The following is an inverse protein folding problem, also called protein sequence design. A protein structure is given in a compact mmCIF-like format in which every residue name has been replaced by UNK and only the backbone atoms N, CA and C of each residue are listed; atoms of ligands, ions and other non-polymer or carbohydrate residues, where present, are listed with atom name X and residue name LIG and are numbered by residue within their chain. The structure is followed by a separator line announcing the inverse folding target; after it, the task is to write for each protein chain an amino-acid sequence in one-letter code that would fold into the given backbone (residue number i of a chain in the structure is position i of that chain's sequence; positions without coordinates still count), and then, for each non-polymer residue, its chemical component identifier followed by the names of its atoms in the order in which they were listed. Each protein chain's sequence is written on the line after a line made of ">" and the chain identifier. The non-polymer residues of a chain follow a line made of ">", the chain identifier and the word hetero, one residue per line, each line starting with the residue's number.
data_IF_775373355106
#
_entry.id   IF_775373355106
#
_cell.length_a   1.000
_cell.length_b   1.000
_cell.length_c   1.000
_cell.angle_alpha   90.00
_cell.angle_beta   90.00
_cell.angle_gamma   90.00
#
_symmetry.space_group_name_H-M   'P 1'
#
loop_
_entity.id
_entity.type
_entity.pdbx_description
1 polymer ?
#
# COMPACT_ATOMS: atom_id res chain seq x y z
N UNK A 1 19.98 16.76 1.34
CA UNK A 1 19.12 15.26 1.87
C UNK A 1 19.33 14.38 0.85
N UNK A 2 19.52 13.23 1.11
CA UNK A 2 19.46 11.96 0.06
C UNK A 2 18.16 11.46 0.17
N UNK A 3 18.84 10.82 -1.36
CA UNK A 3 17.19 9.75 -1.78
C UNK A 3 17.47 7.92 -0.81
N UNK A 4 16.81 7.47 -0.20
CA UNK A 4 16.85 6.80 0.69
C UNK A 4 16.38 5.48 0.38
N UNK A 5 17.35 4.21 0.51
CA UNK A 5 16.18 2.74 0.29
C UNK A 5 16.91 2.42 1.89
N UNK A 6 16.08 1.52 2.23
CA UNK A 6 15.97 0.78 3.64
C UNK A 6 16.10 -0.62 3.33
N UNK A 7 16.60 -1.16 4.61
CA UNK A 7 16.77 -2.81 4.41
C UNK A 7 15.44 -3.32 4.45
N UNK A 8 14.68 -4.42 3.78
CA UNK A 8 13.63 -4.82 3.91
C UNK A 8 13.09 -5.61 5.33
N UNK A 9 12.25 -5.42 5.95
CA UNK A 9 11.87 -6.11 6.87
C UNK A 9 11.09 -7.64 6.86
N UNK A 10 11.50 -8.62 6.61
CA UNK A 10 10.71 -10.15 5.86
C UNK A 10 9.97 -10.20 7.36
N UNK A 11 8.70 -11.12 6.47
CA UNK A 11 8.00 -11.85 7.81
C UNK A 11 7.44 -12.89 7.04
N UNK A 12 8.12 -14.14 7.79
CA UNK A 12 7.82 -15.33 7.84
C UNK A 12 6.49 -15.66 8.47
N UNK A 13 5.21 -16.09 7.13
CA UNK A 13 3.90 -16.22 7.59
C UNK A 13 3.36 -17.60 6.54
N UNK A 14 2.55 -18.20 7.19
CA UNK A 14 2.26 -19.50 6.97
C UNK A 14 1.66 -19.80 5.53
N UNK A 15 0.74 -18.37 4.60
CA UNK A 15 0.98 -18.32 3.17
C UNK A 15 2.09 -17.62 2.40
N UNK A 16 3.04 -17.51 3.11
CA UNK A 16 4.27 -16.61 2.40
C UNK A 16 5.28 -17.46 1.48
N UNK A 17 6.02 -17.23 0.36
CA UNK A 17 6.31 -17.56 -0.67
C UNK A 17 7.82 -17.14 -0.69
N UNK A 18 8.48 -17.61 -2.43
CA UNK A 18 10.06 -17.36 -2.39
C UNK A 18 9.81 -16.57 -3.84
N UNK A 19 9.17 -16.18 -4.27
CA UNK A 19 8.93 -15.17 -5.71
C UNK A 19 9.06 -13.75 -5.49
N UNK A 20 9.51 -13.30 -4.34
CA UNK A 20 10.70 -12.06 -3.98
C UNK A 20 11.77 -12.35 -4.61
N UNK A 21 12.80 -13.59 -4.45
CA UNK A 21 13.94 -14.11 -4.69
C UNK A 21 13.76 -14.02 -6.22
N UNK A 22 12.61 -14.64 -6.46
CA UNK A 22 12.75 -15.34 -8.07
C UNK A 22 12.88 -14.17 -9.15
N UNK A 23 12.00 -13.17 -9.06
CA UNK A 23 11.02 -11.78 -9.69
C UNK A 23 12.00 -10.45 -8.99
N UNK A 24 12.60 -10.55 -8.29
CA UNK A 24 13.56 -9.42 -7.69
C UNK A 24 14.91 -9.75 -7.63
N UNK A 25 15.33 -10.50 -7.27
CA UNK A 25 16.83 -11.16 -6.74
C UNK A 25 16.90 -10.91 -5.32
N UNK A 26 15.82 -10.56 -4.37
CA UNK A 26 15.46 -10.50 -2.91
C UNK A 26 15.89 -11.67 -2.31
N UNK A 27 17.47 -11.62 -1.69
CA UNK A 27 17.89 -12.11 -0.66
C UNK A 27 16.95 -12.81 0.55
N UNK A 28 16.10 -14.03 0.49
CA UNK A 28 15.10 -14.22 1.63
C UNK A 28 15.44 -15.09 2.61
N UNK A 29 15.10 -14.46 4.02
CA UNK A 29 15.78 -15.60 4.95
C UNK A 29 15.14 -16.50 5.58
N UNK A 30 13.96 -16.80 4.56
CA UNK A 30 13.56 -18.56 4.33
C UNK A 30 12.59 -18.60 3.29
N UNK A 31 11.84 -19.87 3.59
CA UNK A 31 11.35 -20.28 2.75
C UNK A 31 9.65 -19.61 2.27
N UNK A 32 8.96 -18.77 3.57
CA UNK A 32 7.51 -18.87 3.84
C UNK A 32 7.86 -17.14 4.38
N UNK A 33 8.71 -16.06 3.16
CA UNK A 33 8.14 -15.23 3.46
C UNK A 33 6.92 -14.41 2.82
N UNK A 34 6.19 -14.02 3.43
CA UNK A 34 5.00 -13.15 3.03
C UNK A 34 4.56 -12.03 2.56
N UNK A 35 5.99 -11.08 3.51
CA UNK A 35 5.38 -9.87 3.46
C UNK A 35 7.06 -9.54 3.51
N UNK A 36 7.20 -8.13 2.88
CA UNK A 36 8.59 -7.08 2.67
C UNK A 36 8.11 -6.03 3.16
N UNK A 37 8.64 -5.58 4.71
CA UNK A 37 8.27 -4.31 4.78
C UNK A 37 9.53 -3.17 4.26
N UNK A 38 9.05 -2.90 2.92
CA UNK A 38 10.38 -1.69 2.82
C UNK A 38 10.67 -0.68 3.45
N UNK A 39 9.64 -0.14 3.69
CA UNK A 39 9.40 1.21 3.90
C UNK A 39 8.55 1.44 5.60
N UNK A 40 8.94 1.14 6.98
CA UNK A 40 8.53 1.10 8.20
C UNK A 40 9.10 1.66 9.36
N UNK A 41 7.99 2.81 9.91
CA UNK A 41 8.66 3.42 11.34
C UNK A 41 7.70 2.84 12.51
N UNK A 42 7.52 1.65 12.83
CA UNK A 42 7.00 0.76 13.88
C UNK A 42 7.96 0.67 14.70
N UNK A 43 7.93 0.89 16.19
CA UNK A 43 8.15 0.35 17.42
C UNK A 43 9.46 -0.75 17.29
N UNK A 44 8.57 -1.52 17.12
CA UNK A 44 9.61 -3.19 16.80
C UNK A 44 10.10 -3.59 15.30
N UNK A 45 9.31 -2.72 14.63
CA UNK A 45 9.72 -2.57 12.75
C UNK A 45 10.19 -1.47 12.53
N UNK A 46 11.54 -0.70 12.75
CA UNK A 46 12.08 0.27 12.35
C UNK A 46 12.97 -0.22 11.15
N UNK A 47 12.48 0.74 10.13
CA UNK A 47 13.36 0.69 9.16
C UNK A 47 14.87 1.13 9.19
N UNK A 48 15.90 0.36 8.54
CA UNK A 48 17.19 0.63 8.98
C UNK A 48 17.71 1.10 7.40
N UNK A 49 18.34 2.44 7.69
CA UNK A 49 18.96 2.99 6.16
C UNK A 49 19.84 1.87 5.91
N UNK A 50 19.87 1.63 4.30
CA UNK A 50 21.26 0.87 3.75
C UNK A 50 21.93 1.74 2.77
N UNK A 51 21.73 2.94 2.41
CA UNK A 51 22.42 3.92 1.34
C UNK A 51 23.15 5.26 2.34
N UNK A 52 24.15 5.45 1.52
CA UNK A 52 24.94 6.69 1.81
C UNK A 52 25.33 7.20 2.94
N UNK A 53 25.27 8.02 3.37
CA UNK A 53 26.05 8.45 4.26
C UNK A 53 25.36 8.18 5.68
N UNK A 54 24.25 8.10 5.64
CA UNK A 54 22.94 7.35 6.82
C UNK A 54 22.88 5.76 6.76
N UNK A 55 23.60 5.21 6.10
CA UNK A 55 23.36 3.44 6.26
C UNK A 55 24.22 3.11 8.03
N UNK A 56 23.00 2.19 8.18
CA UNK A 56 23.20 2.03 9.55
C UNK A 56 21.84 2.38 10.46
N UNK A 57 21.65 3.78 10.14
CA UNK A 57 20.40 4.43 11.34
C UNK A 57 19.11 4.22 10.97
N UNK A 58 18.75 4.09 11.67
CA UNK A 58 17.30 3.15 12.06
C UNK A 58 16.48 4.96 10.94
N UNK A 59 15.08 4.55 10.07
CA UNK A 59 14.22 6.10 9.76
C UNK A 59 14.15 6.39 10.72
N UNK A 60 13.84 5.78 12.07
CA UNK A 60 13.46 7.06 13.08
C UNK A 60 13.83 7.96 13.76
N UNK A 61 15.30 7.69 13.92
CA UNK A 61 16.61 8.74 14.14
C UNK A 61 16.55 9.89 13.43
N UNK A 62 16.50 9.63 11.99
CA UNK A 62 16.55 10.72 10.60
C UNK A 62 15.27 11.51 10.81
N UNK A 63 14.06 10.87 11.01
CA UNK A 63 12.96 11.73 11.07
C UNK A 63 12.86 12.71 12.42
N UNK A 64 13.45 11.79 13.66
CA UNK A 64 13.36 12.50 14.99
C UNK A 64 14.41 13.89 15.06
N UNK A 65 15.39 13.66 14.59
CA UNK A 65 16.48 14.58 14.15
C UNK A 65 16.24 15.69 12.77
N UNK A 66 14.91 15.72 11.88
CA UNK A 66 14.81 16.53 11.37
C UNK A 66 13.38 16.16 10.45
N UNK A 67 12.02 16.37 11.51
CA UNK A 67 10.67 16.32 10.77
C UNK A 67 10.66 16.56 9.50
N UNK A 68 10.54 18.01 10.09
CA UNK A 68 10.58 18.88 8.72
C UNK A 68 11.28 18.66 7.29
N UNK A 69 12.37 18.57 7.51
CA UNK A 69 12.99 17.92 6.75
C UNK A 69 12.74 16.70 5.71
N UNK A 70 12.86 15.76 7.07
CA UNK A 70 12.38 14.06 6.56
C UNK A 70 10.70 13.70 6.02
N UNK A 71 9.63 14.23 6.81
CA UNK A 71 8.32 14.17 6.21
C UNK A 71 7.47 15.28 5.65
N UNK A 72 8.19 16.52 5.49
CA UNK A 72 7.83 17.80 5.26
C UNK A 72 6.88 18.93 6.01
N UNK A 73 6.22 20.00 6.02
CA UNK A 73 5.75 21.29 6.61
C UNK A 73 4.39 20.36 6.82
N UNK A 74 3.86 19.75 6.25
CA UNK A 74 2.37 19.33 6.90
C UNK A 74 2.18 18.04 7.20
N UNK A 75 3.32 17.29 7.73
CA UNK A 75 3.35 15.96 8.27
C UNK A 75 4.74 16.21 9.94
N UNK A 76 5.43 17.57 9.42
CA UNK A 76 5.97 17.59 10.88
C UNK A 76 5.39 17.67 11.84
N UNK A 77 4.37 17.39 12.62
CA UNK A 77 3.62 18.11 13.49
C UNK A 77 2.92 16.79 13.98
N UNK A 78 2.99 15.51 13.26
CA UNK A 78 2.20 14.38 13.19
C UNK A 78 3.30 13.75 14.64
N UNK A 79 2.72 13.01 15.42
CA UNK A 79 3.58 11.74 16.29
C UNK A 79 4.20 10.85 15.76
N UNK A 80 3.24 10.10 14.88
CA UNK A 80 3.62 8.89 14.04
C UNK A 80 3.92 8.85 12.78
N UNK A 81 4.80 8.17 11.85
CA UNK A 81 5.26 8.18 10.66
C UNK A 81 3.72 7.54 9.89
N UNK A 82 3.09 8.46 9.17
CA UNK A 82 1.74 7.82 8.45
C UNK A 82 1.84 6.99 7.71
N UNK A 83 2.82 6.42 6.90
CA UNK A 83 3.12 5.10 5.87
C UNK A 83 3.18 3.58 6.49
N UNK A 84 2.75 2.79 5.79
CA UNK A 84 3.46 1.51 5.80
C UNK A 84 3.58 1.18 4.02
N UNK A 85 4.87 0.69 3.74
CA UNK A 85 5.05 0.27 2.57
C UNK A 85 5.43 -0.96 2.03
N UNK A 86 4.65 -1.80 1.59
CA UNK A 86 4.66 -3.29 1.91
C UNK A 86 4.88 -3.91 0.60
N UNK A 87 5.95 -5.11 0.09
CA UNK A 87 5.70 -6.15 -1.38
C UNK A 87 4.90 -7.59 -0.29
N UNK A 88 4.13 -8.06 -1.08
CA UNK A 88 3.22 -9.61 -0.65
C UNK A 88 3.52 -10.32 -1.33
N UNK A 89 3.96 -11.41 -1.30
CA UNK A 89 4.08 -12.45 -1.96
C UNK A 89 3.26 -14.16 -0.87
N UNK A 90 1.64 -14.07 -1.93
CA UNK A 90 0.99 -15.14 -1.28
C UNK A 90 0.93 -16.31 -2.05
N UNK A 91 1.51 -17.05 -1.78
CA UNK A 91 1.75 -18.57 -2.20
C UNK A 91 0.83 -19.62 -1.57
N UNK A 92 0.00 -18.97 -0.80
CA UNK A 92 -1.37 -19.56 -0.06
C UNK A 92 -2.14 -18.82 -0.23
N UNK A 93 -3.94 -18.52 0.37
CA UNK A 93 -4.86 -17.77 0.32
C UNK A 93 -4.29 -17.30 1.76
N UNK A 94 -4.37 -15.36 1.95
CA UNK A 94 -4.22 -14.94 3.58
C UNK A 94 -6.17 -15.35 3.94
N UNK A 95 -5.93 -15.17 4.86
CA UNK A 95 -7.37 -14.65 5.84
C UNK A 95 -8.07 -13.68 5.61
N UNK A 96 -9.59 -14.61 5.27
CA UNK A 96 -10.68 -13.17 4.93
C UNK A 96 -10.68 -12.45 5.88
N UNK A 97 -10.57 -11.42 5.87
CA UNK A 97 -10.46 -10.19 6.89
C UNK A 97 -11.08 -8.33 6.78
N UNK A 98 -10.87 -7.70 7.95
CA UNK A 98 -11.41 -6.68 7.58
C UNK A 98 -10.49 -5.54 8.76
N UNK A 99 -10.96 -4.12 8.09
CA UNK A 99 -9.94 -3.44 9.15
C UNK A 99 -11.11 -2.75 9.55
N UNK A 100 -9.80 -1.82 10.80
CA UNK A 100 -11.15 -0.77 11.41
C UNK A 100 -10.59 0.86 10.96
N UNK A 101 -11.46 1.53 11.01
CA UNK A 101 -11.46 2.80 10.64
C UNK A 101 -10.59 3.96 11.80
N UNK A 102 -10.17 4.97 11.49
CA UNK A 102 -9.63 5.46 12.59
C UNK A 102 -10.23 5.80 13.67
N UNK A 103 -11.54 6.01 13.86
CA UNK A 103 -12.08 6.36 14.96
C UNK A 103 -12.32 4.98 16.20
N UNK A 104 -13.01 3.93 15.18
CA UNK A 104 -12.79 2.58 15.85
C UNK A 104 -11.37 2.26 16.54
N UNK A 105 -10.39 2.31 15.62
CA UNK A 105 -9.15 2.35 15.93
C UNK A 105 -8.58 2.74 17.60
N UNK A 106 -8.87 4.34 17.73
CA UNK A 106 -8.23 4.90 18.50
C UNK A 106 -9.95 5.28 19.87
N UNK A 107 -10.60 4.56 19.68
CA UNK A 107 -11.90 4.37 20.52
C UNK A 107 -11.51 3.00 21.19
N UNK A 108 -11.63 1.89 20.60
CA UNK A 108 -11.82 0.64 20.75
C UNK A 108 -10.41 0.03 21.17
N UNK A 109 -9.13 0.33 20.48
CA UNK A 109 -7.83 0.20 20.59
C UNK A 109 -6.80 0.57 20.92
N UNK A 110 -7.25 1.84 21.29
CA UNK A 110 -5.96 2.93 21.88
C UNK A 110 -5.07 2.96 21.14
N UNK A 111 -4.87 3.06 19.13
CA UNK A 111 -4.40 2.91 18.48
C UNK A 111 -4.68 4.24 17.91
N UNK A 112 -3.19 4.89 17.16
CA UNK A 112 -3.41 6.42 16.35
C UNK A 112 -3.98 6.13 15.09
N UNK A 113 -3.98 4.68 14.02
CA UNK A 113 -4.38 5.15 13.16
C UNK A 113 -5.23 3.39 12.55
N UNK A 114 -6.51 3.58 12.10
CA UNK A 114 -7.29 2.88 11.07
C UNK A 114 -6.26 2.15 9.95
N UNK A 115 -7.23 1.27 9.29
CA UNK A 115 -5.65 0.60 8.30
C UNK A 115 -6.58 0.62 7.01
N UNK A 116 -6.66 1.79 6.35
CA UNK A 116 -7.09 1.90 4.71
C UNK A 116 -5.85 1.82 4.25
N UNK A 117 -6.07 1.12 3.01
CA UNK A 117 -4.72 0.53 2.01
C UNK A 117 -5.30 0.59 0.80
N UNK A 118 -4.32 0.47 0.04
CA UNK A 118 -4.52 0.29 -1.68
C UNK A 118 -3.20 -1.12 -1.77
N UNK A 119 -3.75 -1.95 -3.00
CA UNK A 119 -2.75 -2.90 -3.59
C UNK A 119 -2.86 -2.42 -5.09
N UNK A 120 -1.76 -2.86 -5.39
CA UNK A 120 -1.08 -2.61 -7.03
C UNK A 120 -0.90 -4.06 -7.23
N UNK A 121 -1.43 -4.61 -8.02
CA UNK A 121 -0.87 -6.15 -8.68
C UNK A 121 0.25 -6.58 -9.60
N UNK A 122 1.24 -7.01 -8.66
CA UNK A 122 3.02 -6.90 -9.46
C UNK A 122 2.53 -8.24 -10.23
N UNK A 123 1.84 -8.78 -10.22
CA UNK A 123 2.12 -10.46 -10.41
C UNK A 123 0.39 -11.24 -9.77
N UNK A 124 -0.02 -11.91 -11.33
CA UNK A 124 -1.34 -12.63 -11.15
C UNK A 124 -1.48 -14.08 -11.74
N UNK A 125 -1.47 -14.89 -11.14
CA UNK A 125 -1.93 -16.40 -12.51
C UNK A 125 -3.05 -15.44 -13.19
N UNK A 126 -3.40 -16.56 -14.25
CA UNK A 126 -4.65 -16.18 -15.43
C UNK A 126 -5.58 -16.69 -14.72
N UNK A 127 -6.54 -15.71 -14.93
CA UNK A 127 -7.88 -16.33 -13.85
C UNK A 127 -7.81 -15.90 -12.51
N UNK A 128 -6.55 -15.16 -12.22
CA UNK A 128 -6.82 -14.96 -10.48
C UNK A 128 -8.07 -14.11 -10.49
N UNK A 129 -8.12 -14.21 -8.67
CA UNK A 129 -9.10 -12.96 -8.29
C UNK A 129 -9.01 -12.69 -7.21
N UNK A 130 -9.46 -11.53 -6.54
CA UNK A 130 -9.59 -11.30 -4.59
C UNK A 130 -10.87 -11.79 -4.49
N UNK A 131 -10.76 -11.87 -3.24
CA UNK A 131 -11.75 -11.61 -2.26
C UNK A 131 -12.23 -10.15 -2.06
N UNK A 132 -13.05 -9.55 -2.48
CA UNK A 132 -13.27 -8.03 -2.32
C UNK A 132 -15.25 -7.64 -2.03
N UNK A 133 -15.31 -7.46 -0.73
CA UNK A 133 -16.77 -7.24 -0.43
C UNK A 133 -17.09 -8.28 -0.23
N UNK A 134 -18.72 -8.43 0.47
CA UNK A 134 -19.43 -9.25 0.74
C UNK A 134 -20.37 -9.46 -0.78
N UNK A 135 -20.90 -10.40 -0.99
CA UNK A 135 -21.77 -10.20 -2.24
C UNK A 135 -23.27 -9.62 -1.81
N UNK A 136 -23.79 -8.94 -3.03
CA UNK A 136 -24.69 -7.39 -2.80
C UNK A 136 -25.96 -8.56 -2.10
N UNK A 137 -26.68 -7.39 -1.12
CA UNK A 137 -27.46 -8.33 0.03
C UNK A 137 -27.27 -9.47 0.96
N UNK A 138 -26.25 -9.43 1.20
CA UNK A 138 -25.59 -10.05 2.05
C UNK A 138 -25.83 -9.02 3.48
N UNK A 139 -26.89 -9.30 4.89
CA UNK A 139 -26.82 -8.68 5.97
C UNK A 139 -25.93 -8.63 7.19
N UNK A 140 -25.96 -8.77 8.20
CA UNK A 140 -25.19 -8.69 9.24
C UNK A 140 -25.58 -10.21 9.82
N UNK A 141 -26.88 -10.29 9.86
CA UNK A 141 -27.82 -11.12 10.59
C UNK A 141 -27.12 -12.61 9.35
N UNK A 142 -27.37 -12.68 7.89
CA UNK A 142 -26.89 -13.38 7.02
C UNK A 142 -25.73 -13.73 7.68
N UNK A 143 -24.21 -13.18 7.73
CA UNK A 143 -22.80 -13.32 7.64
C UNK A 143 -22.76 -13.68 9.01
N UNK A 144 -23.50 -13.45 10.26
CA UNK A 144 -23.13 -13.96 11.66
C UNK A 144 -23.22 -15.36 11.57
N UNK A 145 -25.06 -16.03 10.20
CA UNK A 145 -25.68 -17.12 10.09
C UNK A 145 -24.04 -18.30 9.60
N UNK A 146 -23.58 -17.59 8.53
CA UNK A 146 -22.57 -17.91 7.91
C UNK A 146 -21.37 -18.48 8.64
N UNK A 147 -20.85 -17.38 9.36
CA UNK A 147 -19.40 -17.42 10.31
C UNK A 147 -20.14 -19.04 10.94
N UNK A 148 -21.20 -19.12 11.81
CA UNK A 148 -21.38 -20.01 12.44
C UNK A 148 -21.70 -21.08 12.07
N UNK A 149 -21.95 -21.24 10.88
CA UNK A 149 -22.33 -22.87 9.71
C UNK A 149 -21.09 -22.93 9.29
N UNK A 150 -19.87 -22.30 9.54
CA UNK A 150 -18.65 -22.14 8.72
C UNK A 150 -19.05 -22.07 7.25
N UNK A 151 -19.71 -21.35 6.53
CA UNK A 151 -20.22 -21.54 5.23
C UNK A 151 -19.71 -19.58 4.26
N UNK A 152 -18.80 -19.53 5.42
CA UNK A 152 -18.49 -17.83 4.81
C UNK A 152 -17.93 -17.73 3.64
N UNK A 153 -17.51 -18.18 3.44
CA UNK A 153 -17.12 -18.15 1.62
C UNK A 153 -18.37 -18.10 0.57
N UNK A 154 -19.54 -18.53 0.78
CA UNK A 154 -21.04 -18.16 0.25
C UNK A 154 -20.95 -17.06 0.16
N UNK A 155 -20.77 -16.01 1.06
CA UNK A 155 -21.24 -14.59 1.16
C UNK A 155 -19.77 -13.56 0.45
N UNK A 156 -18.62 -14.05 0.20
CA UNK A 156 -18.24 -13.10 -0.34
C UNK A 156 -18.44 -13.19 -1.68
N UNK A 157 -17.68 -11.73 -2.14
CA UNK A 157 -17.76 -10.89 -3.18
C UNK A 157 -16.15 -11.50 -3.92
N UNK A 158 -16.28 -11.57 -5.42
CA UNK A 158 -15.09 -12.11 -6.12
C UNK A 158 -14.65 -11.10 -6.87
N UNK A 159 -13.25 -10.31 -7.83
CA UNK A 159 -12.77 -9.67 -7.88
C UNK A 159 -11.83 -10.12 -8.92
N UNK A 160 -12.09 -10.39 -10.38
CA UNK A 160 -11.43 -10.95 -11.39
C UNK A 160 -10.12 -9.68 -11.32
N UNK A 161 -8.83 -10.40 -11.37
CA UNK A 161 -7.84 -9.21 -11.22
C UNK A 161 -6.68 -9.92 -12.47
N UNK A 162 -5.75 -8.93 -13.01
CA UNK A 162 -4.45 -8.91 -13.61
C UNK A 162 -3.34 -8.05 -13.07
N UNK A 163 -2.52 -8.46 -13.57
CA UNK A 163 -0.96 -7.31 -13.24
C UNK A 163 -1.48 -6.06 -13.64
N UNK A 164 -1.00 -5.18 -13.16
CA UNK A 164 -1.08 -3.50 -12.92
C UNK A 164 -2.61 -3.11 -12.25
N UNK A 165 -3.39 -3.87 -12.18
CA UNK A 165 -4.78 -3.51 -11.39
C UNK A 165 -4.18 -2.94 -10.04
N UNK A 166 -5.11 -1.60 -9.55
CA UNK A 166 -5.21 -0.95 -8.29
C UNK A 166 -6.59 -1.30 -7.71
N UNK A 167 -6.48 -1.68 -6.38
CA UNK A 167 -7.38 -2.08 -5.71
C UNK A 167 -7.40 -0.74 -4.64
N UNK A 168 -8.21 -0.15 -4.42
CA UNK A 168 -8.41 0.85 -3.09
C UNK A 168 -9.52 -0.44 -2.13
N UNK A 169 -8.52 -0.64 -0.82
CA UNK A 169 -9.25 -1.26 0.57
C UNK A 169 -9.50 -0.25 1.41
N UNK A 170 -10.97 0.21 1.80
CA UNK A 170 -11.08 1.28 2.74
C UNK A 170 -11.40 0.57 4.02
N UNK A 171 -11.44 0.90 5.12
CA UNK A 171 -11.43 0.75 6.19
C UNK A 171 -13.14 0.35 6.05
N UNK A 172 -13.46 -1.08 6.45
CA UNK A 172 -14.91 -1.84 6.75
C UNK A 172 -14.97 -2.67 5.75
N UNK A 173 -13.79 -2.46 4.34
CA UNK A 173 -14.13 -3.47 3.30
C UNK A 173 -13.57 -4.75 3.91
N UNK A 174 -14.55 -6.25 3.66
CA UNK A 174 -14.32 -7.66 3.83
C UNK A 174 -13.38 -7.67 2.60
N UNK A 175 -11.97 -8.60 3.09
CA UNK A 175 -10.93 -8.63 1.73
C UNK A 175 -9.99 -9.37 2.00
N UNK A 176 -9.55 -10.16 0.90
CA UNK A 176 -8.15 -11.60 1.27
C UNK A 176 -7.54 -11.51 0.01
N UNK A 177 -6.45 -11.53 0.05
CA UNK A 177 -5.22 -12.14 -1.05
C UNK A 177 -5.83 -13.39 -1.62
N UNK A 178 -5.80 -13.93 -2.75
CA UNK A 178 -5.73 -15.39 -3.37
C UNK A 178 -4.60 -15.76 -3.27
N UNK A 179 -4.22 -17.23 -3.18
CA UNK A 179 -3.53 -18.04 -3.77
C UNK A 179 -2.69 -17.52 -5.11
N UNK A 180 -0.94 -17.29 -5.40
CA UNK A 180 -0.49 -17.18 -6.54
C UNK A 180 -0.59 -15.38 -6.92
N UNK A 181 -0.79 -14.42 -5.78
CA UNK A 181 -1.33 -13.24 -5.98
C UNK A 181 0.22 -12.72 -5.39
N UNK A 182 0.69 -11.80 -6.04
CA UNK A 182 1.77 -10.73 -5.72
C UNK A 182 1.77 -9.29 -5.87
N UNK A 183 1.58 -8.55 -4.81
CA UNK A 183 1.37 -6.89 -5.31
C UNK A 183 2.33 -6.04 -4.10
N UNK A 184 2.20 -4.89 -4.50
CA UNK A 184 2.39 -3.78 -3.60
C UNK A 184 1.48 -2.87 -2.72
N UNK A 185 1.43 -3.16 -1.36
CA UNK A 185 0.41 -2.53 -0.61
C UNK A 185 1.34 -1.25 -0.04
N UNK A 186 0.24 0.16 -0.30
CA UNK A 186 0.59 1.26 0.40
C UNK A 186 -0.75 1.35 1.19
N UNK A 187 -0.35 1.67 2.67
CA UNK A 187 -1.80 2.05 3.67
C UNK A 187 -1.14 2.61 5.31
N UNK A 188 -1.92 2.94 5.91
CA UNK A 188 -1.76 3.88 7.09
C UNK A 188 -1.02 2.84 7.62
N UNK A 189 0.57 3.43 8.55
CA UNK A 189 0.81 3.09 9.64
C UNK A 189 -0.01 2.05 10.52
N UNK A 190 -0.44 0.71 10.30
CA UNK A 190 -1.38 0.51 10.86
C UNK A 190 -0.98 -1.41 10.53
N UNK A 191 -1.06 -2.24 11.43
CA UNK A 191 -1.48 -3.90 11.64
C UNK A 191 -2.55 -4.19 12.40
N UNK A 192 -3.49 -3.68 12.30
CA UNK A 192 -5.06 -3.56 12.94
C UNK A 192 -5.20 -4.30 12.17
N UNK A 193 -5.59 -6.23 12.35
CA UNK A 193 -6.25 -7.02 11.24
C UNK A 193 -7.29 -7.51 12.17
N UNK A 194 -8.41 -7.52 11.58
CA UNK A 194 -9.57 -8.60 12.12
C UNK A 194 -9.98 -9.27 11.19
N UNK A 195 -9.67 -11.08 11.68
CA UNK A 195 -9.38 -12.11 10.90
C UNK A 195 -10.64 -12.60 11.15
N UNK A 196 -11.81 -12.99 9.90
CA UNK A 196 -12.95 -13.60 9.80
C UNK A 196 -13.54 -15.10 9.89
N UNK A 197 -12.04 -15.19 8.70
CA UNK A 197 -12.13 -16.82 8.25
C UNK A 197 -10.73 -17.16 8.13
N UNK A 198 -10.45 -18.23 7.96
CA UNK A 198 -8.83 -18.89 7.96
C UNK A 198 -8.89 -20.22 7.21
N UNK A 199 -10.10 -20.19 6.98
CA UNK A 199 -9.97 -21.54 5.79
C UNK A 199 -9.01 -22.88 6.84
N UNK A 200 -9.77 -23.10 8.01
CA UNK A 200 -9.47 -23.80 9.41
C UNK A 200 -8.24 -24.54 9.25
N UNK A 201 -6.87 -23.10 8.68
CA UNK A 201 -5.44 -23.84 8.54
C UNK A 201 -4.67 -23.51 10.51
N UNK A 202 -3.83 -24.57 10.53
CA UNK A 202 -3.03 -24.24 11.35
C UNK A 202 -1.96 -23.66 11.43
N UNK A 203 -1.54 -22.25 12.64
CA UNK A 203 -0.35 -21.85 12.42
C UNK A 203 0.92 -22.62 12.65
N UNK A 204 2.10 -21.94 12.96
CA UNK A 204 3.20 -22.56 12.80
C UNK A 204 3.43 -23.12 14.14
N UNK A 205 2.65 -22.70 15.16
CA UNK A 205 2.55 -23.44 16.11
C UNK A 205 1.46 -24.75 16.62
N UNK A 206 0.98 -25.04 15.72
CA UNK A 206 0.37 -26.01 15.10
C UNK A 206 -1.15 -26.18 15.57
N UNK A 207 -1.50 -24.80 15.83
CA UNK A 207 -3.00 -24.59 16.38
C UNK A 207 -3.49 -23.26 15.71
N UNK A 208 -4.93 -23.34 15.03
CA UNK A 208 -5.45 -22.59 14.63
C UNK A 208 -5.10 -20.72 15.24
N UNK A 209 -4.66 -19.62 14.12
CA UNK A 209 -4.99 -18.67 14.67
C UNK A 209 -6.53 -17.97 15.11
N UNK A 210 -6.68 -17.14 15.81
CA UNK A 210 -7.37 -16.31 16.34
C UNK A 210 -8.28 -15.80 15.27
N UNK A 211 -9.63 -15.88 15.24
CA UNK A 211 -10.69 -15.43 14.66
C UNK A 211 -11.19 -14.17 15.73
N UNK A 212 -11.33 -12.60 15.13
CA UNK A 212 -11.38 -11.75 15.48
C UNK A 212 -13.28 -10.98 15.11
N UNK A 213 -14.23 -12.47 15.35
CA UNK A 213 -15.39 -12.17 15.15
C UNK A 213 -16.29 -10.89 15.18
N UNK A 214 -16.47 -10.33 16.28
CA UNK A 214 -17.45 -9.50 17.42
C UNK A 214 -16.86 -8.04 16.64
N UNK A 215 -15.61 -7.94 16.55
CA UNK A 215 -15.09 -6.78 16.08
C UNK A 215 -14.98 -6.89 14.63
N UNK A 216 -14.87 -7.71 13.88
CA UNK A 216 -15.07 -7.66 12.58
C UNK A 216 -16.48 -7.05 12.09
N UNK A 217 -17.31 -8.00 13.10
CA UNK A 217 -18.70 -7.85 12.59
C UNK A 217 -18.92 -5.84 12.79
N UNK A 218 -18.44 -5.28 13.92
CA UNK A 218 -18.86 -4.05 14.19
C UNK A 218 -18.16 -3.01 13.46
N UNK A 219 -17.02 -3.72 12.87
CA UNK A 219 -16.01 -2.47 11.25
C UNK A 219 -16.54 -2.84 10.14
N UNK A 220 -17.63 -4.09 9.91
CA UNK A 220 -17.78 -4.56 8.75
C UNK A 220 -18.70 -3.71 7.86
N UNK A 221 -18.63 -3.38 6.62
CA UNK A 221 -19.88 -2.59 5.60
C UNK A 221 -20.32 -3.30 4.64
N UNK A 222 -21.43 -3.05 5.76
CA UNK A 222 -22.93 -4.25 5.22
C UNK A 222 -23.78 -3.62 4.87
N UNK A 223 -23.41 -1.92 4.37
CA UNK A 223 -24.45 -1.19 3.69
C UNK A 223 -23.90 -1.40 1.80
N UNK A 224 -22.78 -1.90 1.84
CA UNK A 224 -22.35 -2.32 0.51
C UNK A 224 -22.04 -0.88 -0.47
N UNK A 225 -21.51 0.30 0.60
CA UNK A 225 -21.58 1.48 -0.09
C UNK A 225 -20.00 1.34 -0.55
N UNK A 226 -18.90 0.65 0.05
CA UNK A 226 -17.24 1.26 -0.86
C UNK A 226 -17.42 0.01 -1.48
N UNK A 227 -16.10 0.76 -2.69
CA UNK A 227 -15.34 0.22 -4.01
C UNK A 227 -15.27 -0.64 -3.68
N UNK A 228 -15.83 -1.54 -4.63
CA UNK A 228 -15.53 -2.72 -5.20
C UNK A 228 -14.80 -3.74 -6.42
N UNK A 229 -14.63 -2.58 -7.35
CA UNK A 229 -13.84 -2.56 -8.70
C UNK A 229 -13.06 -2.05 -8.11
N UNK A 230 -11.70 -2.53 -9.44
CA UNK A 230 -10.59 -1.87 -9.69
C UNK A 230 -10.88 -0.76 -9.93
N UNK A 231 -9.81 0.63 -9.56
CA UNK A 231 -9.67 1.89 -10.02
C UNK A 231 -8.60 1.91 -11.47
N UNK A 232 -9.85 2.21 -12.39
CA UNK A 232 -9.07 2.13 -13.64
C UNK A 232 -8.25 3.22 -13.53
N UNK A 233 -8.13 4.22 -13.15
CA UNK A 233 -6.90 5.35 -13.16
C UNK A 233 -7.03 6.57 -14.24
N UNK A 234 -6.52 7.68 -14.44
CA UNK A 234 -6.41 8.71 -15.19
C UNK A 234 -4.93 8.86 -15.95
N UNK A 235 -4.75 8.77 -16.87
CA UNK A 235 -3.01 9.12 -17.56
C UNK A 235 -3.02 10.22 -18.07
N UNK A 236 -2.26 11.11 -17.66
CA UNK A 236 -1.32 12.32 -17.86
C UNK A 236 -0.34 12.14 -18.46
N UNK A 237 -0.43 12.21 -19.71
CA UNK A 237 0.94 12.18 -20.91
C UNK A 237 1.87 12.99 -20.82
N UNK A 238 3.13 13.21 -20.47
CA UNK A 238 4.46 13.73 -20.69
C UNK A 238 5.10 13.09 -22.15
N UNK A 239 6.05 14.01 -22.77
CA UNK A 239 7.61 13.60 -23.03
C UNK A 239 8.17 12.48 -22.77
N UNK A 240 8.60 12.68 -21.57
CA UNK A 240 9.73 11.24 -20.97
C UNK A 240 8.29 10.22 -19.82
N UNK A 241 7.88 10.55 -19.34
CA UNK A 241 6.63 9.97 -18.83
C UNK A 241 4.94 9.89 -18.89
N UNK A 242 4.53 8.87 -18.09
CA UNK A 242 3.00 8.98 -18.31
C UNK A 242 3.27 8.84 -16.75
N UNK A 243 2.18 9.54 -16.15
CA UNK A 243 1.90 9.76 -14.95
C UNK A 243 -0.28 8.89 -14.48
N UNK A 244 -0.39 8.27 -14.21
CA UNK A 244 -1.11 7.94 -14.12
C UNK A 244 -2.21 8.14 -12.68
N UNK A 245 -2.98 8.55 -12.30
CA UNK A 245 -3.86 8.78 -11.03
C UNK A 245 -5.09 7.93 -10.67
N UNK A 246 -5.03 7.34 -9.60
CA UNK A 246 -5.20 6.54 -9.18
C UNK A 246 -6.12 6.63 -7.79
N UNK A 247 -5.78 6.61 -6.92
CA UNK A 247 -6.25 7.64 -5.45
C UNK A 247 -5.77 8.32 -4.87
N UNK A 248 -6.84 8.88 -4.34
CA UNK A 248 -6.33 10.47 -3.58
C UNK A 248 -7.18 10.18 -2.16
N UNK A 249 -6.74 10.26 -0.82
CA UNK A 249 -7.34 9.87 0.31
C UNK A 249 -6.57 10.70 1.26
N UNK A 250 -7.38 10.71 2.63
CA UNK A 250 -6.59 11.80 3.30
C UNK A 250 -5.34 11.24 4.09
N UNK A 251 -5.13 10.02 3.99
CA UNK A 251 -3.75 8.90 4.47
C UNK A 251 -2.94 8.60 3.35
N UNK A 252 -3.12 8.61 1.96
CA UNK A 252 -2.26 8.64 0.95
C UNK A 252 -3.10 8.82 -0.46
N UNK A 253 -1.95 9.87 -1.11
CA UNK A 253 -2.23 9.10 -2.50
C UNK A 253 -1.18 8.22 -3.04
N UNK A 254 -1.78 7.41 -4.68
CA UNK A 254 -1.53 6.59 -5.32
C UNK A 254 -1.00 6.90 -6.79
N UNK A 255 -0.19 6.58 -7.49
CA UNK A 255 -0.35 7.39 -8.86
C UNK A 255 1.06 6.39 -9.45
N UNK A 256 0.94 5.89 -10.47
CA UNK A 256 2.16 5.18 -11.38
C UNK A 256 2.61 6.03 -12.23
N UNK A 257 4.45 6.18 -12.29
CA UNK A 257 5.09 7.05 -13.15
C UNK A 257 5.42 5.92 -14.02
N UNK A 258 5.25 5.92 -15.56
CA UNK A 258 5.85 5.30 -16.66
C UNK A 258 6.84 6.13 -17.01
N UNK A 259 8.39 5.95 -17.27
CA UNK A 259 9.21 6.21 -17.15
C UNK A 259 10.16 5.90 -18.38
N UNK A 260 10.24 6.70 -19.61
CA UNK A 260 10.86 6.24 -20.65
C UNK A 260 11.40 7.93 -21.50
N UNK A 261 12.68 7.49 -20.19
CA UNK A 261 13.90 8.49 -21.12
C UNK A 261 14.57 8.87 -19.37
N UNK A 262 14.66 10.19 -19.48
CA UNK A 262 15.09 11.19 -18.71
C UNK A 262 13.94 12.43 -18.37
N UNK A 263 13.87 12.79 -16.66
CA UNK A 263 13.07 13.52 -16.46
C UNK A 263 13.26 13.98 -15.38
N UNK A 264 13.19 15.31 -15.11
CA UNK A 264 13.13 16.23 -13.87
C UNK A 264 12.15 16.57 -12.92
N UNK A 265 12.41 16.41 -11.48
CA UNK A 265 11.41 16.42 -10.94
C UNK A 265 11.50 17.27 -9.35
N UNK A 266 10.55 17.66 -8.42
CA UNK A 266 10.85 18.52 -7.36
C UNK A 266 10.43 18.05 -6.58
N UNK A 267 10.70 17.63 -5.35
CA UNK A 267 9.68 17.05 -4.12
C UNK A 267 8.70 18.13 -3.52
N UNK A 268 7.69 17.99 -3.20
CA UNK A 268 6.96 18.80 -2.46
C UNK A 268 7.23 19.18 -1.08
N UNK A 269 8.14 20.16 -0.76
CA UNK A 269 8.58 20.54 0.54
C UNK A 269 7.55 20.00 1.49
N UNK A 270 6.25 20.57 1.23
CA UNK A 270 5.19 20.05 2.25
C UNK A 270 5.14 18.57 2.88
N UNK A 271 5.47 17.58 2.14
CA UNK A 271 5.22 16.13 2.04
C UNK A 271 6.65 15.68 1.91
N UNK A 272 7.17 14.56 2.05
CA UNK A 272 8.02 13.38 1.28
C UNK A 272 6.93 12.59 0.23
N UNK A 273 7.95 12.21 -0.10
CA UNK A 273 7.77 11.01 -1.25
C UNK A 273 8.25 9.56 -1.22
N UNK A 274 7.52 8.30 -1.65
CA UNK A 274 8.18 7.13 -1.75
C UNK A 274 7.89 6.81 -3.48
N UNK A 275 8.95 6.18 -3.95
CA UNK A 275 8.98 5.76 -5.24
C UNK A 275 9.31 3.95 -4.95
N UNK A 276 8.07 3.07 -5.32
CA UNK A 276 7.96 1.77 -5.53
C UNK A 276 8.39 1.03 -7.04
N UNK A 277 9.84 0.90 -7.40
CA UNK A 277 9.88 0.40 -8.69
C UNK A 277 9.24 -0.73 -8.99
N UNK A 278 8.45 -1.16 -10.04
CA UNK A 278 7.54 -2.45 -10.27
C UNK A 278 7.87 -2.97 -11.02
N UNK A 279 8.58 -2.32 -12.28
CA UNK A 279 9.27 -2.56 -13.43
C UNK A 279 9.98 -1.81 -13.46
N UNK A 280 11.37 -2.71 -14.47
CA UNK A 280 12.69 -2.09 -14.88
C UNK A 280 13.42 -1.31 -13.53
N UNK A 281 14.15 -0.59 -14.38
CA UNK A 281 15.00 0.11 -13.44
C UNK A 281 15.11 1.83 -13.79
N UNK A 282 15.88 3.26 -12.59
CA UNK A 282 15.92 4.03 -13.28
C UNK A 282 17.37 4.30 -12.56
N UNK A 283 17.88 5.49 -12.75
CA UNK A 283 18.57 6.15 -11.92
C UNK A 283 18.35 7.38 -10.96
N UNK A 284 17.96 7.58 -10.17
CA UNK A 284 17.64 9.01 -9.31
C UNK A 284 19.06 10.11 -8.97
N UNK A 285 19.13 10.70 -9.64
CA UNK A 285 20.47 11.71 -9.52
C UNK A 285 19.66 12.74 -8.53
N UNK A 286 20.10 13.29 -7.39
CA UNK A 286 19.67 14.58 -6.66
C UNK A 286 21.26 14.89 -5.81
N UNK A 287 20.79 16.43 -5.25
CA UNK A 287 22.60 16.81 -4.47
C UNK A 287 23.07 16.12 -4.17
N UNK A 288 22.23 15.28 -2.92
CA UNK A 288 22.81 14.62 -1.92
C UNK A 288 23.59 13.28 -2.40
N UNK A 289 23.49 12.86 -4.15
CA UNK A 289 24.12 12.10 -4.05
C UNK A 289 23.41 11.51 -5.45
N UNK A 290 23.65 9.94 -5.93
CA UNK A 290 23.17 8.95 -7.37
C UNK A 290 22.89 7.42 -6.40
N UNK A 291 21.83 7.38 -6.84
CA UNK A 291 21.10 6.35 -6.39
C UNK A 291 20.31 5.21 -7.61
N UNK A 292 20.60 4.11 -8.17
CA UNK A 292 20.05 3.12 -8.70
C UNK A 292 18.36 2.38 -8.31
N UNK A 293 17.54 2.73 -8.51
CA UNK A 293 16.18 1.79 -8.35
C UNK A 293 16.14 0.89 -9.12
N UNK A 294 16.17 -0.77 -8.76
CA UNK A 294 15.82 -1.96 -9.52
C UNK A 294 14.12 -2.03 -9.01
N UNK A 295 13.70 -3.15 -9.93
CA UNK A 295 12.43 -3.51 -9.86
C UNK A 295 12.47 -4.16 -8.57
N UNK A 296 11.29 -4.24 -7.77
CA UNK A 296 10.97 -4.74 -6.31
C UNK A 296 11.81 -4.07 -5.49
N UNK A 297 12.39 -2.56 -5.54
CA UNK A 297 12.80 -1.51 -4.63
C UNK A 297 12.38 -0.49 -3.95
N UNK A 298 11.88 0.22 -2.99
CA UNK A 298 10.87 1.20 -2.67
C UNK A 298 12.24 1.99 -2.16
N UNK A 299 12.23 3.48 -2.23
CA UNK A 299 13.16 4.55 -1.94
C UNK A 299 11.93 5.82 -1.47
N UNK A 300 12.80 6.05 -0.35
CA UNK A 300 11.82 7.31 0.57
C UNK A 300 12.71 8.81 -0.30
N UNK A 301 12.13 9.53 -0.42
CA UNK A 301 12.47 10.93 -0.64
C UNK A 301 12.27 11.94 0.16
N UNK A 302 12.89 12.22 1.23
CA UNK A 302 12.65 12.92 2.01
C UNK A 302 11.94 14.60 1.60
N UNK A 303 11.37 14.88 1.91
CA UNK A 303 10.52 16.72 2.00
C UNK A 303 11.65 17.51 1.68
N UNK A 304 12.53 17.82 1.86
CA UNK A 304 13.93 18.75 1.99
C UNK A 304 15.02 18.20 0.67
N UNK A 305 14.70 16.95 -0.17
CA UNK A 305 15.54 16.77 -1.11
C UNK A 305 15.63 17.72 -2.03
N UNK A 306 14.50 18.57 -2.63
CA UNK A 306 14.37 18.90 -3.40
C UNK A 306 14.20 18.86 -5.29
N UNK A 307 14.86 19.24 -6.07
CA UNK A 307 15.39 18.72 -7.34
C UNK A 307 15.89 17.22 -7.42
N UNK A 308 15.10 16.61 -8.11
CA UNK A 308 15.91 15.40 -8.79
C UNK A 308 15.74 14.85 -10.15
N UNK A 309 16.42 14.21 -10.63
CA UNK A 309 16.10 13.68 -11.85
C UNK A 309 16.01 11.75 -11.99
N UNK A 310 15.10 11.28 -12.81
CA UNK A 310 14.88 9.94 -13.22
C UNK A 310 15.22 9.90 -14.39
N UNK A 311 15.93 8.89 -14.58
CA UNK A 311 16.33 8.69 -15.79
C UNK A 311 16.99 6.99 -15.89
N UNK A 312 16.04 6.88 -17.11
CA UNK A 312 16.12 5.18 -17.23
C UNK A 312 14.79 4.55 -18.04
N UNK A 313 14.32 3.80 -17.91
CA UNK A 313 12.96 2.82 -18.24
C UNK A 313 12.49 2.07 -17.45
N UNK A 314 11.25 2.64 -16.24
CA UNK A 314 10.51 2.03 -15.12
C UNK A 314 9.19 2.42 -15.09
N UNK A 315 8.44 1.32 -14.25
CA UNK A 315 7.54 1.94 -14.19
C UNK A 315 7.17 1.73 -12.49
N UNK A 316 7.23 3.60 -11.56
CA UNK A 316 7.40 3.66 -10.36
C UNK A 316 5.80 3.53 -9.94
N UNK A 317 5.47 3.01 -8.68
CA UNK A 317 4.40 2.81 -7.66
C UNK A 317 4.77 4.43 -6.60
N UNK A 318 4.13 5.47 -7.04
CA UNK A 318 4.56 6.97 -6.75
C UNK A 318 3.30 6.82 -5.21
N UNK A 319 3.69 7.32 -3.74
CA UNK A 319 3.66 6.82 -3.18
C UNK A 319 3.33 8.91 -1.84
N UNK A 320 2.66 8.94 -1.40
CA UNK A 320 2.83 9.91 -0.36
C UNK A 320 1.36 10.34 0.17
N UNK A 321 1.46 11.08 1.10
CA UNK A 321 -0.20 12.06 2.12
C UNK A 321 -0.31 13.11 1.73
N UNK A 322 -1.31 13.54 0.65
CA UNK A 322 -1.57 14.74 -0.51
C UNK A 322 -2.42 15.99 0.22
N UNK A 323 -2.14 17.14 -0.41
CA UNK A 323 -3.29 17.87 -0.65
C UNK A 323 -3.92 17.61 -1.68
N UNK A 324 -5.44 16.59 -1.56
CA UNK A 324 -6.35 16.46 -2.61
C UNK A 324 -6.41 17.26 -3.78
N UNK A 325 -7.04 18.22 -3.12
CA UNK A 325 -7.38 19.19 -4.05
C UNK A 325 -5.98 19.80 -5.36
N UNK A 326 -4.88 19.81 -4.52
CA UNK A 326 -3.50 20.52 -5.36
C UNK A 326 -3.05 19.75 -6.06
N UNK A 327 -2.96 18.42 -5.45
CA UNK A 327 -1.79 16.97 -6.30
C UNK A 327 -2.82 16.43 -6.36
N UNK A 328 -4.20 15.98 -6.88
CA UNK A 328 -4.93 15.15 -7.80
C UNK A 328 -6.34 15.71 -8.70
N UNK A 329 -6.96 16.74 -7.87
CA UNK A 329 -8.15 17.22 -8.30
C UNK A 329 -7.46 18.31 -9.18
N UNK A 330 -7.20 18.96 -9.21
CA UNK A 330 -6.64 20.83 -10.15
C UNK A 330 -5.99 20.22 -11.12
N UNK A 331 -4.96 19.04 -11.18
CA UNK A 331 -4.52 18.50 -12.10
C UNK A 331 -4.55 17.93 -13.31
N UNK A 332 -5.35 17.16 -12.65
CA UNK A 332 -6.55 16.04 -13.41
C UNK A 332 -8.03 17.03 -14.17
N UNK A 333 -8.12 18.41 -13.83
CA UNK A 333 -8.95 19.15 -14.59
C UNK A 333 -8.18 20.12 -15.24
N UNK A 334 -6.85 20.67 -15.00
CA UNK A 334 -6.07 21.06 -16.03
C UNK A 334 -5.96 20.20 -17.38
N UNK A 335 -5.97 18.76 -16.99
CA UNK A 335 -5.87 18.05 -17.90
C UNK A 335 -7.36 17.91 -18.99
N UNK A 336 -8.18 18.69 -18.40
CA UNK A 336 -9.73 18.65 -19.28
C UNK A 336 -10.63 17.46 -19.08
N UNK A 337 -10.19 17.00 -17.48
CA UNK A 337 -10.93 16.10 -16.88
C UNK A 337 -12.20 17.19 -15.94
N UNK A 338 -13.46 16.45 -15.90
CA UNK A 338 -14.31 16.93 -15.05
C UNK A 338 -14.47 16.10 -13.59
N UNK A 339 -15.28 16.79 -12.78
CA UNK A 339 -15.63 16.15 -11.44
C UNK A 339 -15.89 14.92 -11.01
N UNK A 340 -16.83 14.39 -11.87
CA UNK A 340 -17.55 13.29 -12.28
C UNK A 340 -16.22 12.50 -12.83
N UNK A 341 -16.47 12.42 -14.37
CA UNK A 341 -15.43 11.42 -14.68
C UNK A 341 -13.95 11.07 -13.95
N UNK A 342 -13.48 11.81 -12.73
CA UNK A 342 -12.02 12.18 -11.89
C UNK A 342 -12.76 11.03 -10.45
N UNK A 343 -14.04 11.23 -10.11
CA UNK A 343 -14.28 10.63 -9.47
C UNK A 343 -15.18 8.81 -9.71
N UNK A 344 -15.41 8.76 -10.88
CA UNK A 344 -15.74 7.70 -11.82
C UNK A 344 -14.52 6.94 -11.50
N UNK A 345 -13.04 7.52 -12.40
CA UNK A 345 -12.35 7.09 -13.11
C UNK A 345 -11.12 6.71 -11.71
N UNK A 346 -11.02 7.34 -10.88
CA UNK A 346 -10.12 7.52 -9.63
C UNK A 346 -11.08 7.30 -8.17
N UNK A 347 -9.96 6.33 -7.14
CA UNK A 347 -10.51 6.58 -5.70
C UNK A 347 -10.53 7.85 -5.02
N UNK A 348 -11.10 8.91 -5.09
CA UNK A 348 -11.08 10.32 -4.35
C UNK A 348 -12.21 10.28 -3.19
N UNK A 349 -11.57 10.38 -1.94
CA UNK A 349 -12.16 10.64 -0.57
C UNK A 349 -11.82 12.19 -0.11
N UNK A 350 -12.50 12.43 0.06
CA UNK A 350 -12.29 14.08 0.76
C UNK A 350 -12.34 13.84 2.17
N UNK A 351 -13.33 13.28 2.46
CA UNK A 351 -13.20 13.17 4.48
C UNK A 351 -13.63 12.02 4.85
#
# INVERSE_FOLDING_TARGET
>A
MQPIICKPIYKDLIWGGTRMAEKYGRVLPGESIGESWDVSCRDLEMSVVDNGAWAGQTLGVLIEADRAGMLGANLAHTKNFPLLVKIIDAKDNLSVQVHPGDTYAREVENLPYGKTEMWYILDAPKGAELIIGLRDGITREDFGKAVADGAVEECLGRLPIAAGDVIFIAAGLVHAITAGVMLAEIQQNSDTTYRMYDYNRLGFDGKPRDLHIDKSMDVTDFAGVLRKEAVPGITVGRDAYDLTYYIACPYFAAQTLALRGKADFVVNPARFEMLTCTEGETVITAEGGVLRLAAGQTVFLPAALGAYTLEGSAVLLKSFVPDIETEHILPLQAAGHTMEGIQEKTAVVLS
#
